data_IF_169043695151
#
_entry.id   IF_169043695151
#
_cell.length_a   1.000
_cell.length_b   1.000
_cell.length_c   1.000
_cell.angle_alpha   90.00
_cell.angle_beta   90.00
_cell.angle_gamma   90.00
#
_symmetry.space_group_name_H-M   'P 1'
#
loop_
_entity.id
_entity.type
_entity.pdbx_description
1 polymer ?
#
# COMPACT_ATOMS: atom_id res chain seq x y z
N UNK A 1 -14.73 -8.16 -9.31
CA UNK A 1 -13.82 -6.43 -9.54
C UNK A 1 -13.17 -6.54 -8.65
N UNK A 2 -11.84 -5.77 -9.10
CA UNK A 2 -10.65 -5.00 -8.31
C UNK A 2 -11.57 -3.76 -7.97
N UNK A 3 -12.02 -3.36 -6.59
CA UNK A 3 -12.22 -2.57 -6.12
C UNK A 3 -11.74 -1.08 -6.11
N UNK A 4 -10.35 -1.13 -6.74
CA UNK A 4 -9.42 -0.11 -6.39
C UNK A 4 -8.24 0.09 -7.72
N UNK A 5 -8.37 1.08 -8.27
CA UNK A 5 -7.48 1.02 -9.75
C UNK A 5 -6.07 2.38 -9.29
N UNK A 6 -5.25 1.43 -9.47
CA UNK A 6 -3.96 2.68 -9.77
C UNK A 6 -3.78 3.01 -10.73
N UNK A 7 -3.70 4.75 -11.47
CA UNK A 7 -3.19 5.06 -12.59
C UNK A 7 -2.52 5.96 -12.55
N UNK A 8 -1.05 5.47 -12.54
CA UNK A 8 -0.04 6.04 -11.99
C UNK A 8 0.29 6.13 -10.79
N UNK A 9 0.68 7.56 -10.26
CA UNK A 9 0.79 6.90 -8.72
C UNK A 9 -0.50 7.54 -8.24
N UNK A 10 -1.45 7.69 -8.49
CA UNK A 10 -2.63 7.55 -7.88
C UNK A 10 -3.53 6.28 -7.77
N UNK A 11 -3.70 5.96 -6.23
CA UNK A 11 -4.99 5.11 -6.41
C UNK A 11 -6.35 5.84 -6.24
N UNK A 12 -7.08 4.67 -6.63
CA UNK A 12 -8.39 5.20 -6.92
C UNK A 12 -9.52 4.11 -6.24
N UNK A 13 -11.05 4.49 -5.58
CA UNK A 13 -11.67 3.64 -5.31
C UNK A 13 -12.55 2.87 -6.87
N UNK A 14 -13.36 2.78 -6.52
CA UNK A 14 -14.40 1.92 -7.49
C UNK A 14 -15.23 3.01 -8.06
N UNK A 15 -15.52 3.82 -7.48
CA UNK A 15 -16.57 5.44 -7.75
C UNK A 15 -15.56 6.43 -8.17
N UNK A 16 -14.55 6.30 -8.21
CA UNK A 16 -13.44 6.64 -9.38
C UNK A 16 -12.97 8.25 -8.51
N UNK A 17 -12.88 8.21 -6.69
CA UNK A 17 -12.77 9.12 -6.09
C UNK A 17 -11.13 8.50 -5.66
N UNK A 18 -10.39 9.54 -5.46
CA UNK A 18 -8.62 9.24 -5.55
C UNK A 18 -8.56 9.11 -4.07
N UNK A 19 -8.25 8.38 -3.10
CA UNK A 19 -8.04 8.16 -2.17
C UNK A 19 -6.19 8.08 -1.49
N UNK A 20 -5.60 7.60 -2.12
CA UNK A 20 -4.08 7.82 -1.98
C UNK A 20 -3.18 8.60 -3.61
N UNK A 21 -2.36 9.10 -3.37
CA UNK A 21 -0.75 9.15 -4.05
C UNK A 21 0.45 9.19 -3.37
N UNK A 22 1.29 8.48 -4.44
CA UNK A 22 2.77 7.73 -4.14
C UNK A 22 3.21 8.92 -4.26
N UNK A 23 4.15 9.53 -3.74
CA UNK A 23 5.23 10.36 -4.37
C UNK A 23 6.95 9.76 -3.95
N UNK A 24 7.19 8.96 -4.80
CA UNK A 24 8.83 8.38 -4.58
C UNK A 24 8.32 7.29 -3.42
N UNK A 25 8.98 7.41 -2.46
CA UNK A 25 8.46 6.21 -1.46
C UNK A 25 7.62 6.18 -0.29
N UNK A 26 7.07 7.97 -0.54
CA UNK A 26 5.74 8.47 0.20
C UNK A 26 4.62 8.27 -0.13
N UNK A 27 4.11 7.53 0.70
CA UNK A 27 2.43 7.31 0.57
C UNK A 27 1.80 8.70 1.15
N UNK A 28 0.64 9.33 0.65
CA UNK A 28 -0.47 10.08 0.51
C UNK A 28 -1.54 9.93 0.97
N UNK A 29 -2.34 9.98 1.87
CA UNK A 29 -3.62 10.25 1.46
C UNK A 29 -4.50 11.24 0.50
N UNK A 30 -5.59 11.12 0.13
CA UNK A 30 -6.17 12.51 -0.35
C UNK A 30 -6.42 13.60 -0.02
N UNK A 31 -5.74 14.10 1.38
CA UNK A 31 -6.06 14.99 1.97
C UNK A 31 -4.67 15.54 1.99
N UNK A 32 -3.61 15.28 1.52
CA UNK A 32 -1.74 15.06 1.25
C UNK A 32 -1.41 14.92 2.52
N UNK A 33 -2.00 14.23 3.83
CA UNK A 33 -1.10 13.91 4.66
C UNK A 33 -0.40 12.87 4.29
N UNK A 34 0.95 12.63 4.94
CA UNK A 34 1.55 11.48 4.76
C UNK A 34 0.89 9.90 5.92
N UNK A 35 0.65 9.04 5.26
CA UNK A 35 -0.12 8.03 5.35
C UNK A 35 0.74 7.01 5.79
N UNK A 36 2.37 6.73 4.99
CA UNK A 36 2.97 5.68 5.29
C UNK A 36 4.80 6.11 4.26
N UNK A 37 5.51 5.43 4.85
CA UNK A 37 6.70 5.14 4.04
C UNK A 37 7.32 3.60 4.04
N UNK A 38 8.04 3.56 2.90
CA UNK A 38 8.77 2.38 2.18
C UNK A 38 9.77 2.78 2.36
N UNK A 39 10.95 2.02 3.00
CA UNK A 39 12.07 2.15 3.01
C UNK A 39 12.52 0.51 2.90
N UNK A 40 12.72 -0.02 1.60
CA UNK A 40 13.08 -1.06 1.22
C UNK A 40 12.31 -2.32 0.89
N UNK A 41 11.55 -2.93 1.87
CA UNK A 41 11.43 -3.94 2.07
C UNK A 41 10.23 -3.95 3.21
N UNK A 42 10.46 -2.50 3.88
CA UNK A 42 9.63 -2.50 5.24
C UNK A 42 8.74 -0.83 4.75
N UNK A 43 7.49 -1.24 5.81
CA UNK A 43 6.85 -0.38 5.53
C UNK A 43 6.61 0.46 7.03
N UNK A 44 6.85 1.78 7.07
CA UNK A 44 6.78 2.75 8.45
C UNK A 44 5.20 3.90 8.27
N UNK A 45 4.56 4.13 9.13
CA UNK A 45 3.53 5.05 9.35
C UNK A 45 4.21 6.49 9.46
N UNK A 46 3.07 7.29 9.37
CA UNK A 46 3.34 8.46 9.69
C UNK A 46 4.28 9.54 10.66
N UNK A 47 4.27 8.21 11.83
CA UNK A 47 5.27 8.32 13.02
C UNK A 47 6.66 7.83 12.78
N UNK A 48 6.75 6.74 11.52
CA UNK A 48 8.13 6.47 11.93
C UNK A 48 8.00 4.65 12.44
N UNK A 49 6.90 4.59 12.69
CA UNK A 49 6.93 3.23 13.10
C UNK A 49 6.69 1.81 11.96
N UNK A 50 7.47 1.03 11.99
CA UNK A 50 7.54 -0.55 11.73
C UNK A 50 5.69 -1.04 11.32
N UNK A 51 5.34 -0.77 10.81
CA UNK A 51 3.24 -1.94 10.61
C UNK A 51 3.96 -3.06 9.94
N UNK A 52 4.55 -2.87 8.70
CA UNK A 52 4.83 -3.97 8.02
C UNK A 52 5.87 -4.49 7.63
N UNK A 53 6.36 -5.54 7.17
CA UNK A 53 7.61 -5.84 6.38
C UNK A 53 7.04 -6.54 4.93
N UNK A 54 7.81 -6.65 3.47
CA UNK A 54 7.16 -7.52 2.57
C UNK A 54 8.48 -8.28 2.43
N UNK A 55 8.18 -9.95 2.05
CA UNK A 55 9.09 -10.64 1.88
C UNK A 55 8.75 -11.25 0.54
N UNK A 56 9.81 -11.10 -0.45
CA UNK A 56 9.25 -11.91 -1.58
C UNK A 56 8.14 -11.43 -1.89
N UNK A 57 6.59 -12.36 -1.54
CA UNK A 57 5.17 -11.87 -2.08
C UNK A 57 4.23 -12.09 -0.82
N UNK A 58 5.08 -12.28 -0.10
CA UNK A 58 4.59 -12.39 1.83
C UNK A 58 4.46 -10.99 2.45
N UNK A 59 3.75 -10.55 3.33
CA UNK A 59 3.72 -9.54 3.90
C UNK A 59 3.29 -9.78 5.22
N UNK A 60 4.16 -9.29 6.27
CA UNK A 60 3.81 -9.68 7.68
C UNK A 60 4.03 -7.99 8.13
N UNK A 61 3.19 -7.97 9.67
CA UNK A 61 3.16 -7.07 10.00
C UNK A 61 4.65 -6.78 11.07
N UNK A 62 4.51 -6.09 12.43
CA UNK A 62 5.73 -5.38 13.43
C UNK A 62 5.84 -6.84 13.68
N UNK A 63 4.93 -7.78 14.33
CA UNK A 63 4.99 -8.90 14.95
C UNK A 63 5.50 -10.16 14.08
N UNK A 64 5.64 -9.99 13.28
CA UNK A 64 6.45 -11.11 12.07
C UNK A 64 5.24 -12.08 12.09
N UNK A 65 4.19 -11.42 11.41
CA UNK A 65 3.06 -12.51 11.82
C UNK A 65 2.17 -11.94 10.53
N UNK A 66 2.34 -13.13 9.00
CA UNK A 66 1.81 -12.96 7.95
C UNK A 66 0.32 -12.50 7.81
N UNK A 67 0.08 -11.18 7.04
CA UNK A 67 -0.95 -10.59 7.34
C UNK A 67 -1.38 -10.49 5.65
N UNK A 68 -0.85 -11.03 4.92
CA UNK A 68 -1.10 -10.91 3.95
C UNK A 68 -0.15 -11.35 2.32
N UNK A 69 -0.76 -11.29 1.35
CA UNK A 69 -0.03 -11.78 0.22
C UNK A 69 0.00 -10.93 -1.04
N UNK A 70 0.73 -10.47 -1.66
CA UNK A 70 0.83 -9.18 -2.96
C UNK A 70 0.11 -10.22 -4.20
N UNK A 71 -0.43 -11.55 -4.17
CA UNK A 71 -0.98 -11.69 -5.51
C UNK A 71 -2.26 -11.56 -5.23
N UNK A 72 -2.69 -11.81 -3.50
CA UNK A 72 -4.37 -11.53 -3.46
C UNK A 72 -4.45 -9.73 -3.51
N UNK A 73 -3.35 -8.98 -3.17
CA UNK A 73 -3.56 -7.37 -3.30
C UNK A 73 -4.27 -7.15 -4.73
N UNK A 74 -3.39 -8.20 -5.87
CA UNK A 74 -3.28 -7.31 -7.07
C UNK A 74 -4.20 -7.77 -7.63
N UNK A 75 -5.40 -8.99 -6.68
CA UNK A 75 -7.16 -8.92 -7.15
C UNK A 75 -7.75 -7.63 -6.77
N UNK A 76 -7.20 -7.23 -5.68
CA UNK A 76 -7.97 -5.98 -5.32
C UNK A 76 -7.67 -4.54 -5.73
N UNK A 77 -6.78 -4.67 -6.41
CA UNK A 77 -6.06 -3.74 -6.69
C UNK A 77 -5.52 -3.43 -8.21
N UNK A 78 -6.08 -3.37 -9.16
CA UNK A 78 -6.02 -2.90 -10.57
C UNK A 78 -4.67 -2.15 -11.15
N UNK A 79 -3.85 -2.73 -11.72
CA UNK A 79 -2.50 -1.79 -12.37
C UNK A 79 -1.64 -0.94 -11.38
N UNK A 80 -1.70 -1.73 -10.07
CA UNK A 80 -0.44 -1.92 -9.06
C UNK A 80 0.72 -2.12 -9.93
N UNK A 81 1.67 -1.17 -9.16
CA UNK A 81 3.07 -1.38 -8.87
C UNK A 81 3.22 -2.45 -8.12
N UNK A 82 4.28 -3.84 -8.74
CA UNK A 82 4.68 -5.07 -8.13
C UNK A 82 5.28 -4.13 -6.54
N UNK A 83 5.58 -5.51 -5.37
CA UNK A 83 5.84 -5.00 -4.13
C UNK A 83 5.80 -4.52 -2.97
N UNK A 84 6.96 -3.82 -2.43
CA UNK A 84 6.78 -3.14 -0.91
C UNK A 84 5.38 -1.77 -1.29
N UNK A 85 5.41 -1.57 -2.36
CA UNK A 85 4.49 -0.05 -2.41
C UNK A 85 2.77 -0.51 -2.87
N UNK A 86 2.52 -1.86 -3.26
CA UNK A 86 1.69 -2.56 -3.22
C UNK A 86 1.09 -3.16 -1.68
N UNK A 87 1.75 -3.36 -0.73
CA UNK A 87 1.62 -3.48 0.19
C UNK A 87 1.44 -2.62 1.43
N UNK A 88 1.96 -1.31 1.16
CA UNK A 88 1.44 -0.16 1.79
C UNK A 88 0.50 0.19 1.50
N UNK A 89 -0.22 0.39 -0.20
CA UNK A 89 -1.37 1.02 -0.20
C UNK A 89 -2.26 0.28 0.38
N UNK A 90 -2.19 -1.26 0.45
CA UNK A 90 -3.08 -2.39 0.94
C UNK A 90 -3.18 -1.85 2.33
N UNK A 91 -1.81 -2.34 2.84
CA UNK A 91 -2.67 -1.68 4.46
C UNK A 91 -2.63 -0.33 5.37
N UNK A 92 -2.43 0.66 4.18
CA UNK A 92 -3.09 2.28 4.71
C UNK A 92 -4.84 2.37 4.37
N UNK A 93 -4.76 1.74 3.16
CA UNK A 93 -6.52 2.19 2.79
C UNK A 93 -6.80 1.76 2.12
N UNK A 94 -6.65 -0.17 2.38
CA UNK A 94 -7.60 -1.08 2.03
C UNK A 94 -8.35 -2.02 3.03
N UNK A 95 -7.11 -2.56 3.73
CA UNK A 95 -7.49 -3.30 4.95
C UNK A 95 -8.74 -2.19 5.73
#
# INVERSE_FOLDING_TARGET
MPNFKLKGNDLYDNHSHKIATIRGNDLYDNHSHKAAVIRGNDIYDDKSHKIATVKGSDIYDAHSHKIGNISDIKKQIDGALGGTTLAALWLCFVR
#
